data_IF_749574068097
#
_entry.id   IF_749574068097
#
_cell.length_a   1.000
_cell.length_b   1.000
_cell.length_c   1.000
_cell.angle_alpha   90.00
_cell.angle_beta   90.00
_cell.angle_gamma   90.00
#
_symmetry.space_group_name_H-M   'P 1'
#
loop_
_entity.id
_entity.type
_entity.pdbx_description
1 polymer ?
#
# COMPACT_ATOMS: atom_id res chain seq x y z
N UNK A 1 -16.65 -2.58 5.20
CA UNK A 1 -16.38 -3.84 5.31
C UNK A 1 -17.86 -5.38 5.38
N UNK A 2 -17.64 -6.02 4.66
CA UNK A 2 -18.83 -6.88 4.85
C UNK A 2 -18.36 -8.22 5.53
N UNK A 3 -18.79 -8.43 6.44
CA UNK A 3 -18.93 -9.88 7.49
C UNK A 3 -20.45 -10.51 7.52
N UNK A 4 -19.70 -12.19 7.20
CA UNK A 4 -20.96 -13.10 7.70
C UNK A 4 -20.91 -13.68 8.96
N UNK A 5 -21.67 -13.55 9.49
CA UNK A 5 -21.99 -14.49 10.89
C UNK A 5 -21.40 -16.24 10.54
N UNK A 6 -20.67 -16.85 10.99
CA UNK A 6 -20.41 -18.21 11.79
C UNK A 6 -21.22 -18.79 12.85
N UNK A 7 -21.79 -20.09 13.12
CA UNK A 7 -21.98 -21.17 13.85
C UNK A 7 -20.94 -21.76 14.42
N UNK A 8 -20.34 -21.95 15.83
CA UNK A 8 -18.87 -22.23 16.27
C UNK A 8 -19.51 -24.01 16.03
N UNK A 9 -20.19 -24.54 15.89
CA UNK A 9 -20.69 -26.31 15.85
C UNK A 9 -20.71 -26.62 14.43
N UNK A 10 -20.17 -25.70 13.12
CA UNK A 10 -20.17 -25.96 11.78
C UNK A 10 -19.13 -25.48 10.94
N UNK A 11 -18.42 -26.65 10.96
CA UNK A 11 -16.92 -26.44 10.28
C UNK A 11 -16.85 -25.72 9.05
N UNK A 12 -17.95 -25.94 7.75
CA UNK A 12 -18.14 -25.51 6.64
C UNK A 12 -19.39 -24.76 6.84
N UNK A 13 -19.92 -23.77 5.90
CA UNK A 13 -21.07 -23.57 4.95
C UNK A 13 -21.10 -23.75 3.80
N UNK A 14 -22.01 -24.88 3.53
CA UNK A 14 -22.11 -24.95 2.43
C UNK A 14 -23.00 -23.78 1.23
N UNK A 15 -22.45 -23.17 -0.19
CA UNK A 15 -22.54 -22.28 -1.12
C UNK A 15 -21.64 -21.62 -0.70
N UNK A 16 -20.49 -21.47 -0.16
CA UNK A 16 -19.25 -20.05 -0.16
C UNK A 16 -18.13 -20.74 -1.41
N UNK A 17 -17.70 -19.78 -2.16
CA UNK A 17 -16.78 -20.02 -3.28
C UNK A 17 -15.47 -20.20 -2.26
N UNK A 18 -14.83 -21.22 -2.99
CA UNK A 18 -13.56 -21.43 -2.37
C UNK A 18 -13.00 -21.46 -1.24
N UNK A 19 -13.67 -21.37 -0.05
CA UNK A 19 -13.56 -21.83 1.40
C UNK A 19 -13.05 -20.45 1.93
N UNK A 20 -12.80 -19.23 1.34
CA UNK A 20 -12.05 -17.95 2.23
C UNK A 20 -13.23 -17.52 3.12
N UNK A 21 -12.57 -18.20 4.40
CA UNK A 21 -13.47 -17.39 5.70
C UNK A 21 -13.12 -16.29 6.17
N UNK A 22 -13.63 -14.86 5.54
CA UNK A 22 -13.31 -13.77 5.90
C UNK A 22 -14.04 -13.50 7.94
N UNK A 23 -13.24 -13.27 9.06
CA UNK A 23 -13.48 -14.11 10.21
C UNK A 23 -14.40 -12.87 10.85
N UNK A 24 -15.89 -13.04 10.56
CA UNK A 24 -15.75 -12.05 11.49
C UNK A 24 -17.27 -11.58 13.21
N UNK A 25 -17.07 -12.93 12.61
CA UNK A 25 -18.59 -13.29 13.94
C UNK A 25 -17.81 -15.30 14.85
N UNK A 26 -16.63 -15.34 15.45
CA UNK A 26 -16.04 -16.30 16.15
C UNK A 26 -17.16 -16.48 17.67
N UNK A 27 -18.64 -16.84 17.68
CA UNK A 27 -18.95 -17.10 19.09
C UNK A 27 -17.84 -18.18 19.97
N UNK A 28 -17.32 -17.45 20.82
CA UNK A 28 -16.49 -17.93 22.02
C UNK A 28 -16.66 -17.24 23.37
N UNK A 29 -18.08 -17.81 23.61
CA UNK A 29 -18.28 -17.99 25.27
C UNK A 29 -17.17 -18.32 26.69
N UNK A 30 -16.23 -18.55 26.08
CA UNK A 30 -15.25 -19.46 27.13
C UNK A 30 -14.34 -17.95 27.75
N UNK A 31 -13.80 -17.24 27.33
CA UNK A 31 -12.88 -16.09 27.61
C UNK A 31 -12.91 -14.74 28.33
N UNK A 32 -14.59 -14.47 28.72
CA UNK A 32 -15.19 -13.25 29.20
C UNK A 32 -14.06 -11.36 28.01
N UNK A 33 -14.05 -11.86 27.05
CA UNK A 33 -13.80 -11.09 26.04
C UNK A 33 -15.28 -10.59 25.85
N UNK A 34 -16.04 -9.46 25.70
CA UNK A 34 -16.71 -8.54 25.36
C UNK A 34 -17.09 -8.84 23.51
N UNK A 35 -18.19 -10.44 23.40
CA UNK A 35 -18.83 -10.35 22.12
C UNK A 35 -19.61 -9.17 21.96
N UNK A 36 -19.78 -8.73 21.10
CA UNK A 36 -20.95 -7.80 20.85
C UNK A 36 -21.99 -8.10 20.79
N UNK A 37 -23.21 -7.92 22.04
CA UNK A 37 -23.97 -8.56 23.03
C UNK A 37 -25.42 -8.12 21.82
N UNK A 38 -25.55 -6.65 21.22
CA UNK A 38 -26.43 -5.87 20.56
C UNK A 38 -26.65 -5.62 19.60
N UNK A 39 -26.59 -6.99 18.92
CA UNK A 39 -26.51 -7.26 16.84
C UNK A 39 -27.71 -8.05 16.24
N UNK A 40 -28.13 -8.88 17.65
CA UNK A 40 -29.01 -9.73 17.43
C UNK A 40 -28.71 -11.01 16.43
N UNK A 41 -27.07 -11.36 16.26
CA UNK A 41 -26.62 -11.89 15.02
C UNK A 41 -26.90 -13.00 15.10
N UNK A 42 -27.75 -13.46 13.74
CA UNK A 42 -27.97 -14.86 13.28
C UNK A 42 -26.97 -15.29 12.33
N UNK A 43 -27.17 -16.50 12.21
CA UNK A 43 -26.29 -17.20 10.99
C UNK A 43 -26.49 -17.11 9.67
N UNK A 44 -25.45 -16.31 9.05
CA UNK A 44 -26.05 -15.72 7.56
C UNK A 44 -26.40 -14.53 7.26
N UNK A 45 -26.26 -13.83 8.56
CA UNK A 45 -26.54 -11.95 8.71
C UNK A 45 -25.03 -11.79 7.73
N UNK A 46 -25.58 -10.73 7.29
CA UNK A 46 -24.46 -10.06 6.51
C UNK A 46 -24.41 -8.87 6.94
N UNK A 47 -23.53 -7.93 7.15
CA UNK A 47 -23.04 -6.69 8.12
C UNK A 47 -22.20 -5.94 7.30
N UNK A 48 -23.36 -4.77 6.90
CA UNK A 48 -22.11 -3.21 6.62
C UNK A 48 -22.00 -2.51 7.80
N UNK A 49 -20.58 -2.18 7.79
CA UNK A 49 -19.93 -1.05 8.41
C UNK A 49 -19.76 -0.40 7.91
N UNK A 50 -19.57 0.70 8.36
CA UNK A 50 -19.12 2.31 8.22
C UNK A 50 -17.10 1.81 8.04
N UNK A 51 -16.77 3.28 7.85
CA UNK A 51 -14.97 3.11 8.63
C UNK A 51 -14.38 2.75 9.91
N UNK A 52 -15.83 3.43 10.65
CA UNK A 52 -15.42 3.84 11.76
C UNK A 52 -16.37 2.36 12.87
N UNK A 53 -16.15 1.27 12.41
CA UNK A 53 -16.46 -0.16 12.27
C UNK A 53 -18.19 -0.27 12.45
N UNK A 54 -18.82 1.29 13.18
CA UNK A 54 -20.26 1.06 13.22
C UNK A 54 -21.24 0.39 12.20
N UNK A 55 -22.39 -0.51 12.50
CA UNK A 55 -22.80 -0.88 11.69
C UNK A 55 -24.19 -0.12 10.83
N UNK A 56 -24.11 -0.48 9.36
CA UNK A 56 -24.56 0.80 8.92
C UNK A 56 -26.07 -0.04 8.34
N UNK A 57 -25.89 -1.71 8.13
CA UNK A 57 -26.91 -2.29 7.46
C UNK A 57 -26.68 -3.69 7.99
N UNK A 58 -27.99 -4.55 8.28
CA UNK A 58 -27.83 -5.78 7.95
C UNK A 58 -29.22 -6.60 7.54
N UNK A 59 -28.69 -7.71 7.01
CA UNK A 59 -29.56 -8.28 6.38
C UNK A 59 -29.34 -9.60 6.44
N UNK A 60 -30.33 -10.86 6.45
CA UNK A 60 -29.55 -12.17 6.53
C UNK A 60 -29.97 -12.86 4.83
N UNK A 61 -29.23 -13.78 4.65
CA UNK A 61 -28.82 -14.20 3.61
C UNK A 61 -29.02 -15.51 3.44
N UNK A 62 -29.60 -16.20 4.24
CA UNK A 62 -30.26 -17.66 4.76
C UNK A 62 -30.96 -18.06 3.45
N UNK A 63 -31.85 -16.95 2.72
CA UNK A 63 -32.74 -17.92 1.63
C UNK A 63 -31.93 -17.51 0.34
N UNK A 64 -30.26 -16.87 0.00
CA UNK A 64 -30.04 -16.51 -1.02
C UNK A 64 -29.04 -17.84 -1.56
N UNK A 65 -29.24 -18.04 -2.45
CA UNK A 65 -28.27 -19.47 -3.13
C UNK A 65 -27.87 -18.86 -4.37
N UNK A 66 -25.77 -19.02 -3.78
CA UNK A 66 -25.21 -18.14 -4.82
C UNK A 66 -24.87 -19.08 -6.13
N UNK A 67 -25.30 -20.27 -6.54
CA UNK A 67 -25.53 -20.95 -7.52
C UNK A 67 -26.42 -20.57 -8.56
N UNK A 68 -27.54 -19.70 -8.26
CA UNK A 68 -28.38 -18.90 -8.49
C UNK A 68 -28.38 -18.10 -9.12
N UNK A 69 -28.21 -17.47 -10.58
CA UNK A 69 -28.09 -16.75 -11.20
C UNK A 69 -28.71 -15.60 -10.80
N UNK A 70 -29.95 -15.44 -10.36
CA UNK A 70 -30.48 -14.56 -10.36
C UNK A 70 -30.34 -13.60 -8.70
N UNK A 71 -30.22 -15.00 -7.49
CA UNK A 71 -29.73 -14.53 -6.33
C UNK A 71 -28.69 -13.55 -6.46
N UNK A 72 -27.72 -14.52 -7.08
CA UNK A 72 -26.22 -13.80 -7.06
C UNK A 72 -26.80 -12.37 -7.87
N UNK A 73 -27.20 -12.12 -9.07
CA UNK A 73 -27.72 -10.45 -9.36
C UNK A 73 -28.37 -9.90 -8.40
N UNK A 74 -28.86 -10.15 -7.29
CA UNK A 74 -29.55 -9.32 -6.55
C UNK A 74 -28.59 -9.10 -5.63
N UNK A 75 -27.98 -10.12 -4.85
CA UNK A 75 -26.94 -9.64 -3.64
C UNK A 75 -26.05 -8.84 -4.17
N UNK A 76 -25.88 -9.06 -5.59
CA UNK A 76 -24.67 -7.75 -6.51
C UNK A 76 -25.48 -6.57 -5.97
N UNK A 77 -26.96 -6.34 -6.94
CA UNK A 77 -27.04 -5.44 -7.05
C UNK A 77 -27.61 -4.67 -5.48
N UNK A 78 -27.97 -5.22 -4.87
CA UNK A 78 -27.47 -4.97 -3.23
C UNK A 78 -26.81 -3.80 -2.59
N UNK A 79 -25.62 -4.64 -2.85
CA UNK A 79 -24.30 -4.27 -2.91
C UNK A 79 -24.08 -3.08 -3.25
N UNK A 80 -24.44 -2.66 -4.97
CA UNK A 80 -23.95 -1.90 -5.60
C UNK A 80 -25.28 -0.84 -5.28
N UNK A 81 -26.34 -1.09 -4.76
CA UNK A 81 -27.56 0.23 -4.32
C UNK A 81 -26.90 0.81 -3.09
N UNK A 82 -26.42 0.43 -2.32
CA UNK A 82 -25.99 0.38 -0.72
C UNK A 82 -24.76 1.74 -1.11
N UNK A 83 -24.23 0.65 -2.05
CA UNK A 83 -22.80 1.76 -2.29
C UNK A 83 -22.81 3.45 -3.25
N UNK A 84 -24.20 3.36 -3.88
CA UNK A 84 -24.58 4.52 -4.78
C UNK A 84 -25.44 5.27 -3.66
N UNK A 85 -25.89 4.97 -2.50
CA UNK A 85 -26.91 5.55 -1.61
C UNK A 85 -26.52 6.01 -0.39
N UNK A 86 -24.94 4.97 0.41
CA UNK A 86 -24.54 5.24 1.30
C UNK A 86 -22.62 5.15 1.24
N UNK A 87 -22.16 4.75 -0.33
CA UNK A 87 -20.99 4.53 -0.50
C UNK A 87 -20.06 6.10 -0.49
N UNK A 88 -19.17 6.49 -0.14
CA UNK A 88 -18.65 7.25 -0.50
C UNK A 88 -18.26 8.10 -1.73
N UNK A 89 -18.73 9.45 -1.74
CA UNK A 89 -18.31 10.04 -3.79
C UNK A 89 -16.98 10.09 -4.29
N UNK A 90 -16.53 9.37 -5.03
CA UNK A 90 -15.57 9.37 -5.89
C UNK A 90 -15.53 10.71 -6.97
N UNK A 91 -14.24 11.81 -6.26
CA UNK A 91 -13.89 12.75 -7.06
C UNK A 91 -12.48 12.26 -7.94
N UNK A 92 -12.87 12.68 -9.75
CA UNK A 92 -11.82 12.24 -9.89
C UNK A 92 -10.87 13.39 -10.14
N UNK A 93 -9.78 13.54 -10.20
CA UNK A 93 -8.64 14.38 -10.26
C UNK A 93 -7.88 14.02 -12.03
N UNK A 94 -7.90 14.95 -13.20
CA UNK A 94 -7.88 15.20 -14.37
C UNK A 94 -9.42 15.19 -15.04
N UNK A 95 -10.10 14.25 -14.32
CA UNK A 95 -11.62 14.31 -15.11
C UNK A 95 -12.50 15.29 -14.45
N UNK A 96 -12.53 15.37 -13.21
CA UNK A 96 -13.76 16.59 -12.74
C UNK A 96 -13.04 18.04 -12.20
N UNK A 97 -11.91 17.87 -11.77
CA UNK A 97 -10.85 18.40 -10.90
C UNK A 97 -9.17 18.60 -12.27
N UNK A 98 -9.12 19.96 -12.33
CA UNK A 98 -7.24 20.00 -12.72
C UNK A 98 -6.62 19.98 -11.70
N UNK A 99 -6.97 20.61 -10.45
CA UNK A 99 -6.14 20.20 -9.00
C UNK A 99 -6.28 19.31 -8.17
N UNK A 100 -5.73 18.34 -7.04
CA UNK A 100 -6.07 17.74 -6.23
C UNK A 100 -5.96 18.80 -5.25
N UNK A 101 -5.78 20.12 -4.94
CA UNK A 101 -6.15 20.60 -4.01
C UNK A 101 -7.71 21.32 -3.82
N UNK A 102 -8.00 21.35 -5.42
CA UNK A 102 -9.82 21.96 -5.57
C UNK A 102 -10.62 20.40 -5.01
N UNK A 103 -10.49 19.30 -5.27
CA UNK A 103 -11.16 18.16 -5.49
C UNK A 103 -11.16 18.18 -3.75
N UNK A 104 -10.10 18.10 -2.77
CA UNK A 104 -10.17 17.97 -1.32
C UNK A 104 -11.09 19.09 -1.07
N UNK A 105 -11.00 20.14 -1.29
CA UNK A 105 -11.78 21.39 -1.01
C UNK A 105 -13.46 20.92 -1.30
N UNK A 106 -13.72 20.41 -1.74
CA UNK A 106 -15.31 19.88 -2.53
C UNK A 106 -15.32 18.59 -1.95
N UNK A 107 -14.69 17.80 -1.36
CA UNK A 107 -15.16 16.31 -0.99
C UNK A 107 -15.58 16.89 0.60
N UNK A 108 -16.32 15.92 0.60
CA UNK A 108 -17.32 15.41 2.05
C UNK A 108 -16.17 14.60 3.23
N UNK A 109 -16.50 14.60 4.04
CA UNK A 109 -16.07 13.35 5.33
C UNK A 109 -16.37 12.02 4.66
N UNK A 110 -15.19 11.21 4.27
CA UNK A 110 -15.66 9.98 4.13
C UNK A 110 -15.49 9.65 2.43
N UNK A 111 -15.32 10.90 1.65
CA UNK A 111 -15.45 10.53 -0.25
C UNK A 111 -13.37 10.26 0.02
N UNK A 112 -13.77 10.14 -1.62
CA UNK A 112 -12.69 9.18 -2.23
C UNK A 112 -12.15 10.30 -2.98
N UNK A 113 -11.25 10.57 -2.93
CA UNK A 113 -10.72 11.82 -4.13
C UNK A 113 -9.64 10.81 -5.11
N UNK A 114 -9.81 10.46 -5.95
CA UNK A 114 -9.32 9.53 -6.80
C UNK A 114 -7.95 10.07 -7.87
N UNK A 115 -7.07 9.70 -8.09
CA UNK A 115 -5.92 10.44 -8.91
C UNK A 115 -4.92 10.52 -9.90
N UNK A 116 -5.53 10.18 -11.25
CA UNK A 116 -4.78 9.82 -12.32
C UNK A 116 -3.63 9.88 -12.53
N UNK A 117 -2.72 8.89 -13.05
CA UNK A 117 -1.67 9.07 -12.81
C UNK A 117 -0.84 10.45 -14.11
N UNK A 118 0.06 11.09 -13.52
CA UNK A 118 0.40 12.54 -14.04
C UNK A 118 1.43 13.07 -12.61
N UNK A 119 1.67 14.18 -12.87
CA UNK A 119 2.78 14.75 -12.33
C UNK A 119 1.72 16.22 -11.77
N UNK A 120 1.90 16.13 -10.66
CA UNK A 120 1.07 17.60 -10.07
C UNK A 120 1.97 18.36 -9.46
N UNK A 121 2.05 19.69 -9.63
CA UNK A 121 3.01 20.78 -8.79
C UNK A 121 2.43 21.50 -7.89
N UNK A 122 2.02 20.36 -6.85
CA UNK A 122 1.31 21.33 -5.90
C UNK A 122 1.66 21.33 -4.17
N UNK A 123 0.77 21.82 -3.46
CA UNK A 123 1.13 21.57 -1.87
C UNK A 123 -0.48 21.20 -0.95
N UNK A 124 -0.43 20.00 -0.75
CA UNK A 124 -1.72 19.99 -0.61
C UNK A 124 -2.27 19.72 0.83
N UNK A 125 -3.14 19.96 1.48
CA UNK A 125 -3.96 19.79 2.81
C UNK A 125 -4.61 19.26 2.85
N UNK A 126 -4.98 18.23 4.03
CA UNK A 126 -6.48 17.27 3.73
C UNK A 126 -7.54 18.52 4.64
N UNK A 127 -6.99 19.80 5.17
CA UNK A 127 -8.12 20.53 5.63
C UNK A 127 -8.47 20.02 7.15
N UNK A 128 -9.50 19.84 7.44
CA UNK A 128 -10.07 19.72 8.20
C UNK A 128 -10.78 18.17 8.34
N UNK A 129 -10.79 17.84 7.19
CA UNK A 129 -11.56 16.25 6.32
C UNK A 129 -10.87 15.34 6.30
N UNK A 130 -11.46 13.79 6.76
CA UNK A 130 -11.33 12.38 6.71
C UNK A 130 -11.87 11.77 5.71
N UNK A 131 -10.99 12.25 4.66
CA UNK A 131 -10.84 11.86 3.44
C UNK A 131 -9.65 10.31 2.87
N UNK A 132 -10.04 9.79 1.95
CA UNK A 132 -9.25 9.08 1.19
C UNK A 132 -8.64 9.74 0.11
N UNK A 133 -7.63 10.07 -0.12
CA UNK A 133 -6.96 10.22 -1.12
C UNK A 133 -5.79 9.55 -2.12
N UNK A 134 -6.45 8.67 -3.32
CA UNK A 134 -6.23 7.31 -4.05
C UNK A 134 -5.32 7.90 -4.89
N UNK A 135 -4.26 7.30 -5.53
CA UNK A 135 -3.66 7.26 -6.36
C UNK A 135 -4.22 5.60 -7.32
N UNK A 136 -4.64 6.52 -8.65
CA UNK A 136 -5.34 5.12 -9.38
C UNK A 136 -4.93 3.75 -9.68
N UNK A 137 -4.13 3.51 -9.92
CA UNK A 137 -3.19 2.52 -9.62
C UNK A 137 -3.19 1.31 -8.68
N UNK A 138 -3.66 2.54 -7.71
CA UNK A 138 -3.54 1.25 -5.96
C UNK A 138 -4.70 1.44 -6.00
N UNK A 139 -5.93 2.18 -6.48
CA UNK A 139 -6.91 1.78 -6.14
C UNK A 139 -8.04 0.40 -6.19
N UNK A 140 -7.31 -0.09 -7.05
CA UNK A 140 -7.88 -1.36 -7.95
C UNK A 140 -9.10 -1.39 -8.65
N UNK A 141 -9.36 -0.18 -8.93
CA UNK A 141 -10.71 0.17 -9.98
C UNK A 141 -9.87 0.25 -11.34
N UNK A 142 -8.87 0.00 -12.04
CA UNK A 142 -8.80 -0.77 -13.52
C UNK A 142 -7.25 -1.52 -13.05
N UNK A 143 -7.41 -2.55 -14.50
CA UNK A 143 -6.42 -3.79 -14.53
C UNK A 143 -5.82 -3.05 -14.92
N UNK A 144 -5.44 -2.09 -15.80
CA UNK A 144 -4.13 -1.30 -16.97
C UNK A 144 -3.82 -0.38 -16.63
N UNK A 145 -4.35 0.70 -15.73
CA UNK A 145 -3.63 1.71 -15.53
C UNK A 145 -1.83 1.76 -14.86
N UNK A 146 -1.17 1.86 -15.66
CA UNK A 146 0.61 2.15 -15.78
C UNK A 146 0.61 3.58 -15.81
N UNK A 147 1.57 3.95 -14.81
CA UNK A 147 1.94 4.92 -14.22
C UNK A 147 1.61 5.55 -13.10
N UNK A 148 3.29 6.40 -12.69
CA UNK A 148 2.75 6.88 -11.06
C UNK A 148 1.87 8.09 -11.61
N UNK A 149 1.83 8.94 -9.84
CA UNK A 149 1.03 9.44 -9.36
C UNK A 149 2.51 10.33 -8.83
N UNK A 150 2.57 11.69 -9.20
CA UNK A 150 4.01 12.37 -8.72
C UNK A 150 3.17 13.97 -8.07
N UNK A 151 3.51 13.77 -6.75
CA UNK A 151 2.85 14.80 -6.23
C UNK A 151 4.56 15.86 -5.55
N UNK A 152 4.91 16.82 -6.67
CA UNK A 152 5.81 17.34 -6.98
C UNK A 152 5.71 18.88 -5.93
N UNK A 153 6.78 19.41 -4.64
CA UNK A 153 6.61 20.06 -4.23
C UNK A 153 7.50 21.81 -5.00
N UNK A 154 8.27 21.26 -5.97
CA UNK A 154 9.26 22.34 -6.89
C UNK A 154 9.87 22.89 -6.27
N UNK A 155 10.54 22.19 -5.17
CA UNK A 155 11.71 22.68 -4.25
C UNK A 155 10.89 24.55 -3.49
N UNK A 156 9.82 24.48 -3.73
CA UNK A 156 8.84 25.54 -3.32
C UNK A 156 8.62 25.45 -1.32
N UNK A 157 9.01 26.68 -0.84
CA UNK A 157 8.65 26.39 0.62
C UNK A 157 7.05 25.71 1.40
N UNK A 158 7.50 24.30 1.67
CA UNK A 158 6.32 24.08 2.01
C UNK A 158 6.70 22.61 2.53
N UNK A 159 5.73 21.93 3.15
CA UNK A 159 5.64 20.29 2.78
C UNK A 159 4.50 20.34 1.55
N UNK A 160 5.27 19.13 1.18
CA UNK A 160 4.13 18.88 0.07
C UNK A 160 3.07 18.36 0.56
N UNK A 161 3.11 17.75 1.64
CA UNK A 161 1.55 17.31 1.95
C UNK A 161 1.41 17.29 3.48
N UNK A 162 0.17 18.03 4.15
CA UNK A 162 0.02 18.52 5.13
C UNK A 162 -0.98 17.95 5.76
N UNK A 163 -1.05 17.20 6.90
CA UNK A 163 -2.15 16.77 7.69
C UNK A 163 -2.11 17.03 9.00
N UNK A 164 -3.10 18.34 9.59
CA UNK A 164 -2.74 19.02 10.79
C UNK A 164 -3.93 19.62 11.53
N UNK A 165 -5.47 18.86 11.52
CA UNK A 165 -6.62 19.41 12.01
C UNK A 165 -7.40 18.36 12.59
N UNK A 166 -6.45 17.59 13.24
CA UNK A 166 -7.66 16.33 13.95
C UNK A 166 -8.14 15.01 13.03
N UNK A 167 -7.43 14.62 11.87
CA UNK A 167 -7.66 13.81 11.05
C UNK A 167 -7.33 12.29 11.37
N UNK A 168 -8.37 11.60 11.77
CA UNK A 168 -8.17 10.24 12.02
C UNK A 168 -7.95 8.94 10.96
N UNK A 169 -7.39 7.58 11.47
CA UNK A 169 -6.81 6.72 10.68
C UNK A 169 -7.84 6.65 9.38
N UNK A 170 -9.11 7.07 9.21
CA UNK A 170 -9.93 7.01 8.06
C UNK A 170 -9.37 8.13 7.01
N UNK A 171 -8.39 8.65 7.52
CA UNK A 171 -7.78 9.36 6.62
C UNK A 171 -6.86 8.59 5.75
N UNK A 172 -6.55 8.69 4.31
CA UNK A 172 -5.92 8.03 3.96
C UNK A 172 -5.01 8.59 2.63
N UNK A 173 -3.80 8.79 2.92
CA UNK A 173 -3.13 8.68 1.56
C UNK A 173 -2.09 7.32 1.16
N UNK A 174 -2.79 7.07 -0.17
CA UNK A 174 -2.22 6.09 -1.16
C UNK A 174 -1.46 5.82 -2.30
N UNK A 175 -0.32 5.57 -2.16
CA UNK A 175 0.16 4.74 -3.74
C UNK A 175 1.17 6.31 -4.75
N UNK A 176 0.86 7.53 -3.61
CA UNK A 176 1.52 8.63 -4.61
C UNK A 176 3.36 8.88 -4.18
N UNK A 177 4.21 8.90 -5.61
CA UNK A 177 5.24 9.63 -4.90
C UNK A 177 5.14 11.03 -5.00
N UNK A 178 6.28 11.08 -3.94
CA UNK A 178 5.94 12.68 -3.25
C UNK A 178 7.58 13.12 -3.25
N UNK A 179 7.83 14.12 -4.07
CA UNK A 179 9.17 14.85 -3.81
C UNK A 179 9.76 16.14 -3.91
N UNK A 180 10.92 16.85 -3.90
CA UNK A 180 10.82 17.91 -3.89
C UNK A 180 10.02 19.31 -3.22
N UNK A 181 10.18 18.40 -2.01
CA UNK A 181 9.09 19.14 -0.75
C UNK A 181 10.87 19.54 -0.14
N UNK A 182 10.24 21.34 0.29
CA UNK A 182 11.24 22.08 1.21
C UNK A 182 10.30 22.97 2.02
N UNK A 183 10.53 22.52 3.40
CA UNK A 183 9.83 23.07 4.77
C UNK A 183 11.18 22.98 5.75
N UNK A 184 11.42 24.83 6.21
CA UNK A 184 12.04 25.12 6.95
C UNK A 184 12.10 24.75 8.31
N UNK A 185 11.33 24.06 8.73
CA UNK A 185 10.75 23.51 10.16
C UNK A 185 10.78 21.95 10.27
N UNK A 186 9.88 21.64 9.59
CA UNK A 186 9.82 20.09 9.81
C UNK A 186 8.70 19.33 8.82
N UNK A 187 9.00 18.05 7.85
CA UNK A 187 8.35 17.66 7.41
C UNK A 187 8.27 17.83 5.95
N UNK A 188 9.67 17.68 5.20
CA UNK A 188 9.95 18.36 3.55
C UNK A 188 8.68 17.81 2.81
N UNK A 189 8.37 16.25 2.58
CA UNK A 189 7.60 15.60 1.92
C UNK A 189 6.56 16.03 2.62
N UNK A 190 6.20 15.07 4.06
CA UNK A 190 4.78 14.93 4.78
C UNK A 190 5.10 15.60 5.91
N UNK A 191 4.14 16.19 6.35
CA UNK A 191 3.91 16.81 7.69
C UNK A 191 2.72 16.28 8.29
N UNK A 192 2.47 15.18 9.76
CA UNK A 192 1.74 14.99 10.27
C UNK A 192 1.51 15.94 11.35
N UNK A 193 0.25 16.66 12.05
CA UNK A 193 0.79 17.48 13.09
C UNK A 193 -0.83 17.36 13.86
N UNK A 194 -1.01 16.77 15.40
CA UNK A 194 -2.38 16.30 15.94
C UNK A 194 -3.13 15.97 15.09
N UNK A 195 -2.98 14.64 14.76
CA UNK A 195 -3.46 13.88 13.66
C UNK A 195 -2.67 12.67 12.86
N UNK A 196 -3.93 11.52 13.01
CA UNK A 196 -3.80 9.96 13.33
C UNK A 196 -3.85 9.37 11.96
N UNK A 197 -3.58 9.86 10.68
CA UNK A 197 -4.14 9.69 9.26
C UNK A 197 -3.16 7.88 9.08
N UNK A 198 -4.02 7.18 8.03
CA UNK A 198 -3.26 6.15 7.75
C UNK A 198 -2.31 6.51 6.32
N UNK A 199 -0.85 6.42 6.14
CA UNK A 199 0.13 6.54 4.90
C UNK A 199 0.55 5.36 4.57
N UNK A 200 -0.28 4.54 3.20
CA UNK A 200 0.22 3.90 2.63
C UNK A 200 1.01 3.77 1.52
N UNK A 201 1.66 2.95 1.03
CA UNK A 201 2.30 2.71 -0.51
C UNK A 201 2.86 3.81 -0.75
N UNK A 202 3.32 4.78 -0.23
CA UNK A 202 4.01 5.70 -1.05
C UNK A 202 5.38 5.58 -1.41
N UNK A 203 5.26 6.42 -1.78
CA UNK A 203 7.26 6.88 -2.54
C UNK A 203 7.66 8.01 -1.80
N UNK A 204 8.45 8.33 -0.89
CA UNK A 204 8.85 9.58 -0.05
C UNK A 204 10.25 9.92 -0.72
N UNK A 205 10.98 10.46 -1.06
CA UNK A 205 11.83 10.55 -1.79
C UNK A 205 12.61 12.25 -2.38
N UNK A 206 14.05 12.57 -2.00
CA UNK A 206 14.13 13.76 -2.54
C UNK A 206 13.39 15.36 -2.14
N UNK A 207 12.84 14.97 -0.26
CA UNK A 207 12.61 16.22 0.49
C UNK A 207 13.29 16.47 1.46
N UNK A 208 13.23 18.18 1.49
CA UNK A 208 14.48 18.93 2.06
C UNK A 208 13.76 19.19 3.48
N UNK A 209 13.92 18.90 4.62
CA UNK A 209 13.91 19.90 5.87
C UNK A 209 14.77 20.72 6.30
N UNK A 210 14.72 22.09 6.61
CA UNK A 210 15.98 22.57 7.16
C UNK A 210 16.09 23.97 7.07
N UNK A 211 15.65 24.91 7.52
CA UNK A 211 16.51 25.82 8.17
C UNK A 211 17.45 25.17 9.94
N UNK A 212 17.65 26.41 10.90
CA UNK A 212 18.34 25.76 11.87
C UNK A 212 17.59 24.91 12.65
N UNK A 213 17.99 24.04 13.47
CA UNK A 213 16.78 22.82 14.01
C UNK A 213 15.81 21.93 13.09
N UNK A 214 15.72 22.18 12.06
CA UNK A 214 14.62 21.31 10.84
C UNK A 214 14.73 20.20 11.37
N UNK A 215 13.88 19.14 11.09
CA UNK A 215 13.46 17.49 11.25
C UNK A 215 12.59 16.88 10.67
N UNK A 216 12.52 15.58 10.18
CA UNK A 216 11.58 14.99 9.42
C UNK A 216 11.98 15.28 8.21
N UNK A 217 12.75 14.75 7.31
CA UNK A 217 13.18 15.13 5.85
C UNK A 217 11.92 14.45 5.02
N UNK A 218 11.90 13.64 5.33
CA UNK A 218 10.27 12.64 4.35
C UNK A 218 9.12 12.96 5.08
N UNK A 219 9.03 12.44 6.38
CA UNK A 219 7.99 12.70 7.00
C UNK A 219 8.48 13.21 8.54
N UNK A 220 7.26 14.24 9.12
CA UNK A 220 7.35 14.48 10.69
C UNK A 220 6.55 14.46 11.00
N UNK A 221 6.01 13.50 12.42
CA UNK A 221 4.91 13.00 13.41
C UNK A 221 5.27 14.39 14.46
N UNK A 222 4.33 15.19 14.41
CA UNK A 222 4.06 16.31 15.61
C UNK A 222 2.89 15.95 16.81
N UNK A 223 3.17 16.64 18.00
CA UNK A 223 2.16 16.66 18.56
C UNK A 223 1.38 15.39 19.14
N UNK A 224 0.51 15.43 18.88
CA UNK A 224 -0.83 14.04 20.26
C UNK A 224 -1.23 13.35 18.47
N UNK A 225 -0.19 13.08 18.23
CA UNK A 225 -0.30 12.05 16.82
C UNK A 225 -0.27 10.20 16.76
N UNK A 226 -0.98 9.88 16.02
CA UNK A 226 -1.00 8.34 16.01
C UNK A 226 -0.93 7.61 14.60
N UNK A 227 -0.50 8.39 13.90
CA UNK A 227 -0.56 7.11 12.90
C UNK A 227 -0.26 6.14 12.26
N UNK A 228 -0.76 5.26 11.18
CA UNK A 228 -0.30 4.27 10.64
C UNK A 228 0.24 4.38 9.39
N UNK A 229 2.06 4.32 9.38
CA UNK A 229 2.85 4.52 8.27
C UNK A 229 3.18 3.10 7.57
N UNK A 230 2.39 2.18 6.69
CA UNK A 230 2.66 1.28 5.95
C UNK A 230 3.23 1.43 4.77
N UNK A 231 4.01 0.17 4.33
CA UNK A 231 4.60 -0.38 2.77
C UNK A 231 5.27 0.87 1.75
N UNK A 232 5.56 2.13 2.71
CA UNK A 232 5.78 3.12 2.17
C UNK A 232 7.59 2.83 1.75
N UNK A 233 8.21 3.60 0.71
CA UNK A 233 9.45 3.37 0.45
C UNK A 233 9.75 4.87 1.05
N UNK A 234 10.88 5.00 1.29
CA UNK A 234 11.47 6.35 2.15
C UNK A 234 13.05 6.86 1.68
N UNK A 235 13.42 7.48 1.35
CA UNK A 235 15.05 7.60 0.63
C UNK A 235 14.99 8.59 0.17
N UNK A 236 16.74 9.21 -0.17
CA UNK A 236 17.16 10.45 -0.38
C UNK A 236 16.15 11.38 0.41
N UNK A 237 16.07 11.52 1.62
CA UNK A 237 15.22 12.35 2.02
C UNK A 237 16.46 13.37 3.37
N UNK A 238 16.42 14.70 2.74
CA UNK A 238 17.64 15.52 3.47
C UNK A 238 17.40 16.05 4.94
N UNK A 239 17.55 16.25 6.27
CA UNK A 239 18.02 17.30 6.94
C UNK A 239 18.97 18.06 6.75
N UNK A 240 18.51 19.63 6.51
CA UNK A 240 20.11 20.24 6.15
C UNK A 240 19.80 21.60 6.68
N UNK A 241 20.96 22.76 6.88
CA UNK A 241 20.90 23.84 6.84
C UNK A 241 21.75 24.50 7.36
N UNK A 242 21.96 25.98 7.65
CA UNK A 242 23.04 26.75 8.62
C UNK A 242 23.07 26.59 9.94
N UNK A 243 23.44 25.76 10.69
CA UNK A 243 23.50 26.15 11.96
C UNK A 243 25.04 25.75 12.75
N UNK A 244 25.64 26.68 13.61
CA UNK A 244 26.71 26.22 14.54
C UNK A 244 25.89 25.22 15.62
N UNK A 245 25.35 23.85 15.43
CA UNK A 245 24.77 22.82 16.05
C UNK A 245 24.42 21.63 15.52
N UNK A 246 24.68 20.65 16.31
CA UNK A 246 23.76 19.44 15.71
C UNK A 246 22.23 19.61 16.48
N UNK A 247 21.72 19.39 14.87
CA UNK A 247 20.31 20.02 15.09
C UNK A 247 19.87 19.63 14.39
N UNK A 248 20.02 18.57 13.39
CA UNK A 248 18.99 17.99 12.70
C UNK A 248 18.48 16.74 12.67
N UNK A 249 17.61 16.07 12.55
CA UNK A 249 17.05 14.92 13.57
C UNK A 249 15.70 14.28 12.44
N UNK A 250 15.98 12.87 12.18
CA UNK A 250 14.77 11.87 11.32
C UNK A 250 14.95 12.33 9.81
N UNK A 251 16.35 12.26 9.04
CA UNK A 251 16.06 12.20 7.56
C UNK A 251 14.76 11.45 7.31
N UNK A 252 14.60 10.18 7.48
CA UNK A 252 13.74 9.45 6.63
C UNK A 252 12.00 10.42 7.69
N UNK A 253 12.09 9.52 9.16
CA UNK A 253 11.09 9.71 9.56
C UNK A 253 11.70 10.70 10.84
N UNK A 254 11.07 11.33 11.35
CA UNK A 254 10.93 12.31 12.46
C UNK A 254 9.74 11.93 12.99
N UNK A 255 9.80 11.64 14.93
CA UNK A 255 8.89 11.47 15.65
C UNK A 255 8.53 12.19 16.78
N UNK A 256 8.04 13.59 16.75
CA UNK A 256 8.20 14.62 18.32
C UNK A 256 7.50 13.48 19.48
N UNK A 257 7.85 14.00 20.26
CA UNK A 257 7.99 13.70 22.32
C UNK A 257 6.19 13.12 22.28
N UNK A 258 5.65 14.08 22.18
CA UNK A 258 4.41 13.42 22.24
C UNK A 258 3.71 12.94 21.26
N UNK A 259 4.30 12.16 19.89
CA UNK A 259 3.21 11.53 18.74
C UNK A 259 3.52 10.14 19.02
N UNK A 260 3.03 8.84 18.70
CA UNK A 260 2.80 7.39 18.74
C UNK A 260 2.67 6.53 17.58
N UNK A 261 3.35 7.02 16.57
CA UNK A 261 3.02 5.67 15.44
C UNK A 261 3.50 4.55 15.41
N UNK A 262 2.53 3.87 14.44
CA UNK A 262 2.82 2.38 14.55
C UNK A 262 3.75 2.50 13.03
N UNK A 263 4.33 2.04 13.14
CA UNK A 263 5.53 1.74 11.73
C UNK A 263 5.39 0.14 10.99
N UNK A 264 4.82 -0.22 10.05
CA UNK A 264 4.74 -2.06 9.62
C UNK A 264 3.95 -2.35 10.33
N UNK A 265 4.26 -3.72 10.42
CA UNK A 265 4.26 -5.13 11.01
C UNK A 265 3.88 -5.91 10.67
N UNK A 266 3.78 -6.28 9.60
CA UNK A 266 4.33 -7.41 8.52
C UNK A 266 5.15 -6.97 7.74
N UNK A 267 5.60 -8.30 6.93
CA UNK A 267 6.57 -8.55 5.46
C UNK A 267 5.94 -7.88 4.13
N UNK A 268 4.62 -7.89 4.29
CA UNK A 268 4.01 -7.22 3.18
C UNK A 268 3.39 -6.00 3.33
N UNK A 269 3.45 -5.32 4.75
CA UNK A 269 3.24 -3.90 5.13
C UNK A 269 4.23 -3.18 5.67
N UNK A 270 5.42 -3.60 5.35
CA UNK A 270 6.80 -3.20 6.04
C UNK A 270 7.27 -1.86 5.46
N UNK A 271 7.73 -0.83 6.09
CA UNK A 271 8.24 -0.04 5.01
C UNK A 271 9.82 -0.13 4.60
N UNK A 272 10.41 0.68 4.02
CA UNK A 272 11.78 0.24 3.43
C UNK A 272 12.49 1.52 3.73
N UNK A 273 13.58 1.64 4.20
CA UNK A 273 14.34 3.16 4.13
C UNK A 273 15.87 3.13 4.09
N UNK A 274 16.64 3.57 3.45
CA UNK A 274 17.59 3.82 2.90
C UNK A 274 18.62 5.21 2.26
N UNK A 275 19.27 5.03 2.35
CA UNK A 275 20.06 6.84 1.88
C UNK A 275 18.95 8.18 2.42
N UNK A 276 18.91 8.23 3.25
CA UNK A 276 17.95 9.54 4.03
C UNK A 276 19.41 10.46 4.84
N UNK A 277 19.33 11.06 5.40
CA UNK A 277 20.24 12.25 5.97
C UNK A 277 20.29 13.05 6.97
N UNK A 278 20.49 12.83 8.25
CA UNK A 278 19.85 14.00 9.33
C UNK A 278 21.01 13.34 10.17
N UNK A 279 21.76 14.57 10.98
CA UNK A 279 22.67 14.33 12.24
C UNK A 279 22.17 13.42 13.02
N UNK A 280 21.51 13.00 13.38
CA UNK A 280 20.93 11.66 14.56
C UNK A 280 19.81 11.35 13.30
N UNK A 281 19.52 9.84 13.37
CA UNK A 281 18.34 9.36 13.03
C UNK A 281 18.40 9.47 11.89
N UNK A 282 19.18 8.92 11.01
CA UNK A 282 18.95 8.89 9.50
C UNK A 282 17.35 8.70 8.81
N UNK A 283 17.43 7.47 9.18
CA UNK A 283 16.17 6.56 8.98
C UNK A 283 14.93 7.25 9.98
N UNK A 284 14.86 6.87 11.05
CA UNK A 284 14.16 7.21 12.10
C UNK A 284 14.60 7.89 13.16
N UNK A 285 14.17 9.21 13.87
CA UNK A 285 14.69 9.43 14.78
C UNK A 285 12.95 9.86 15.62
N UNK A 286 13.23 9.51 17.40
CA UNK A 286 12.66 9.71 18.02
C UNK A 286 12.83 10.80 19.13
N UNK A 287 11.79 12.08 19.37
CA UNK A 287 12.35 13.02 20.21
C UNK A 287 11.82 12.42 21.62
N UNK A 288 12.73 13.13 22.43
CA UNK A 288 12.41 12.53 23.73
C UNK A 288 13.14 13.77 25.35
N UNK A 289 12.25 13.50 26.26
CA UNK A 289 12.82 14.40 26.98
C UNK A 289 14.05 13.67 28.05
N UNK A 290 14.92 14.15 28.54
CA UNK A 290 15.79 13.46 29.25
C UNK A 290 15.59 12.52 30.71
N UNK A 291 14.42 12.57 30.73
CA UNK A 291 13.66 12.10 32.20
C UNK A 291 13.27 11.09 32.14
N UNK A 292 12.53 10.34 30.74
CA UNK A 292 11.85 9.02 30.43
C UNK A 292 12.82 7.89 30.36
N UNK A 293 13.36 7.38 31.36
CA UNK A 293 14.01 6.17 31.73
C UNK A 293 12.80 5.03 31.31
N UNK A 294 11.84 5.28 31.23
CA UNK A 294 11.30 3.96 31.20
C UNK A 294 9.89 4.17 29.31
N UNK A 295 10.58 3.96 28.74
CA UNK A 295 9.71 3.99 27.25
C UNK A 295 8.80 2.80 26.61
N UNK A 296 7.70 3.09 26.80
CA UNK A 296 6.93 2.29 25.67
C UNK A 296 7.26 2.31 24.49
N UNK A 297 7.71 1.01 23.58
CA UNK A 297 8.67 0.98 22.43
C UNK A 297 7.41 1.78 21.20
N UNK A 298 7.79 2.49 20.20
CA UNK A 298 7.07 2.69 18.81
C UNK A 298 6.95 1.57 18.37
N UNK A 299 5.96 0.86 17.94
CA UNK A 299 5.79 -0.35 17.02
C UNK A 299 6.62 -0.01 15.59
N UNK A 300 7.67 -1.00 15.61
CA UNK A 300 8.23 -1.00 14.15
C UNK A 300 9.15 -2.14 13.70
N UNK A 301 7.90 -2.98 13.74
CA UNK A 301 8.02 -4.43 13.12
C UNK A 301 8.39 -4.24 11.69
N UNK A 302 8.65 -5.65 10.99
CA UNK A 302 8.99 -6.26 9.55
C UNK A 302 9.15 -4.51 8.95
N UNK A 303 10.38 -3.64 9.01
CA UNK A 303 10.75 -2.83 8.65
C UNK A 303 12.04 -3.34 7.87
N UNK A 304 12.33 -2.35 6.56
CA UNK A 304 13.37 -2.98 5.47
C UNK A 304 14.39 -1.72 5.65
N UNK A 305 15.69 -1.98 6.20
CA UNK A 305 17.26 -0.69 6.30
C UNK A 305 17.69 -1.87 5.46
N UNK A 306 18.97 -1.00 4.95
CA UNK A 306 20.52 -0.97 4.59
C UNK A 306 20.88 -2.35 5.38
N UNK A 307 21.30 -2.11 6.60
CA UNK A 307 21.91 -3.21 7.67
C UNK A 307 20.33 -3.51 8.99
N UNK A 308 20.47 -4.68 8.92
CA UNK A 308 19.48 -5.49 10.12
C UNK A 308 20.35 -5.89 10.89
N UNK A 309 20.06 -5.67 12.54
CA UNK A 309 19.40 -4.64 13.05
C UNK A 309 20.13 -3.11 12.45
N UNK A 310 19.21 -2.24 12.02
CA UNK A 310 20.22 -1.23 11.69
C UNK A 310 20.71 -0.28 12.83
N UNK A 311 21.85 0.74 12.77
CA UNK A 311 22.95 1.13 13.63
C UNK A 311 21.89 2.54 14.47
N UNK A 312 22.48 2.92 15.23
CA UNK A 312 22.12 4.44 16.31
C UNK A 312 22.53 5.86 15.16
N UNK A 313 22.99 5.44 13.94
CA UNK A 313 23.17 7.05 13.00
C UNK A 313 21.83 6.47 12.40
N UNK A 314 20.99 5.41 11.68
CA UNK A 314 19.99 5.05 11.26
C UNK A 314 18.63 5.36 12.43
N UNK A 315 19.25 4.67 13.33
CA UNK A 315 17.91 4.95 13.98
C UNK A 315 18.00 5.26 15.46
N UNK A 316 17.41 6.19 15.71
CA UNK A 316 18.19 7.45 17.34
C UNK A 316 16.79 7.70 17.78
N UNK A 317 16.75 7.66 19.09
CA UNK A 317 17.56 6.61 20.46
C UNK A 317 17.25 5.29 19.77
N UNK A 318 18.18 4.20 19.63
CA UNK A 318 17.59 2.67 19.10
C UNK A 318 16.61 1.82 20.28
N UNK A 319 16.89 2.48 21.80
CA UNK A 319 15.87 2.55 22.63
C UNK A 319 14.20 2.80 22.75
N UNK A 320 13.72 3.50 21.64
CA UNK A 320 12.47 4.05 21.62
C UNK A 320 11.90 3.39 20.51
N UNK A 321 12.26 2.30 19.90
CA UNK A 321 12.12 1.70 18.87
C UNK A 321 11.83 -0.17 18.94
N UNK A 322 10.60 -0.44 18.60
CA UNK A 322 10.87 -2.08 18.93
C UNK A 322 11.40 -2.46 17.01
N UNK A 323 12.46 -2.71 16.75
CA UNK A 323 12.43 -2.97 15.65
C UNK A 323 12.62 -4.69 15.27
N UNK A 324 12.06 -5.16 16.24
CA UNK A 324 11.69 -7.04 16.50
C UNK A 324 11.75 -7.50 14.44
N UNK A 325 12.18 -8.49 13.96
CA UNK A 325 12.04 -9.29 12.83
C UNK A 325 11.91 -7.97 11.71
N UNK A 326 13.04 -7.20 11.76
CA UNK A 326 13.35 -6.17 10.65
C UNK A 326 13.93 -6.96 9.51
N UNK A 327 14.60 -6.31 8.73
CA UNK A 327 14.98 -7.12 7.07
C UNK A 327 16.31 -5.88 6.95
N UNK A 328 17.04 -6.92 6.36
CA UNK A 328 18.21 -6.10 5.43
C UNK A 328 17.45 -5.87 3.45
N UNK A 329 17.72 -4.62 3.27
CA UNK A 329 17.68 -4.49 1.71
C UNK A 329 18.90 -5.36 1.28
N UNK A 330 18.56 -6.21 0.28
CA UNK A 330 19.17 -6.75 -0.53
C UNK A 330 20.03 -5.66 -1.58
N UNK A 331 20.68 -4.42 -0.81
CA UNK A 331 21.04 -3.30 -2.38
C UNK A 331 22.57 -3.76 -3.09
N UNK A 332 22.19 -4.74 -3.88
CA UNK A 332 22.85 -4.61 -4.82
C UNK A 332 23.09 -3.36 -5.67
N UNK A 333 24.12 -2.82 -4.93
CA UNK A 333 24.98 -1.30 -5.96
C UNK A 333 24.75 -1.33 -7.27
N UNK A 334 23.72 -1.39 -7.72
CA UNK A 334 23.55 -0.60 -8.89
C UNK A 334 22.83 0.78 -9.03
N UNK A 335 23.03 1.47 -9.81
CA UNK A 335 23.14 2.95 -10.50
C UNK A 335 21.44 2.63 -10.65
N UNK A 336 20.44 3.82 -10.11
CA UNK A 336 18.84 3.66 -9.78
C UNK A 336 18.37 2.61 -10.42
N UNK A 337 18.21 1.72 -9.55
CA UNK A 337 17.16 0.70 -9.66
C UNK A 337 15.48 1.14 -9.86
N UNK A 338 15.09 2.13 -10.53
CA UNK A 338 14.06 1.56 -11.27
C UNK A 338 13.81 0.46 -11.53
N UNK A 339 12.72 -0.26 -10.82
CA UNK A 339 12.47 -1.73 -10.86
C UNK A 339 12.49 -1.76 -12.58
N UNK A 340 13.19 -2.03 -13.45
CA UNK A 340 13.14 -2.08 -14.92
C UNK A 340 13.17 -3.50 -14.75
N UNK A 341 11.72 -4.12 -14.62
CA UNK A 341 11.42 -5.26 -15.62
C UNK A 341 11.22 -4.33 -16.91
N UNK A 342 12.39 -5.09 -17.68
CA UNK A 342 12.46 -5.08 -19.08
C UNK A 342 11.32 -5.70 -19.54
N UNK A 343 10.54 -6.43 -19.06
CA UNK A 343 8.94 -7.05 -19.12
C UNK A 343 8.17 -7.27 -18.19
N UNK A 344 6.90 -7.19 -18.14
CA UNK A 344 6.17 -8.10 -17.29
C UNK A 344 4.98 -8.88 -17.79
N UNK A 345 5.22 -10.58 -17.35
CA UNK A 345 4.73 -11.85 -17.49
C UNK A 345 3.00 -11.42 -17.00
N UNK A 346 1.67 -11.47 -17.49
CA UNK A 346 1.22 -11.29 -17.47
C UNK A 346 0.38 -12.81 -17.25
N UNK A 347 -0.82 -12.99 -16.90
CA UNK A 347 -0.71 -15.01 -16.74
C UNK A 347 -1.29 -15.01 -17.43
N UNK A 348 -1.51 -16.48 -18.20
CA UNK A 348 -1.51 -16.75 -19.43
C UNK A 348 -3.17 -16.76 -19.31
N UNK A 349 -3.89 -16.32 -20.48
CA UNK A 349 -5.45 -16.48 -20.64
C UNK A 349 -5.62 -17.65 -22.13
N UNK A 350 -6.80 -18.66 -21.59
CA UNK A 350 -6.96 -19.10 -20.56
C UNK A 350 -6.28 -19.68 -19.28
N UNK A 351 -6.64 -20.01 -17.81
CA UNK A 351 -6.00 -20.43 -17.55
C UNK A 351 -6.67 -20.72 -16.06
N UNK A 352 -6.68 -22.32 -16.20
CA UNK A 352 -6.55 -23.48 -16.85
C UNK A 352 -6.93 -23.48 -18.20
N UNK A 353 -6.10 -24.23 -19.16
CA UNK A 353 -6.21 -24.32 -20.82
C UNK A 353 -6.33 -25.24 -21.37
N UNK A 354 -7.67 -25.23 -22.99
CA UNK A 354 -7.22 -26.61 -23.59
C UNK A 354 -7.13 -25.93 -24.98
N UNK A 355 -6.49 -26.84 -25.73
CA UNK A 355 -4.66 -27.14 -25.10
C UNK A 355 -3.96 -25.29 -25.80
N UNK A 356 -4.39 -24.36 -26.04
CA UNK A 356 -3.85 -22.91 -26.52
C UNK A 356 -3.98 -22.35 -25.14
N UNK A 357 -2.91 -21.39 -25.25
CA UNK A 357 -3.45 -20.24 -24.05
C UNK A 357 -2.41 -19.40 -24.77
N UNK A 358 -2.88 -17.86 -24.79
CA UNK A 358 -2.42 -16.80 -24.87
C UNK A 358 -1.04 -16.29 -23.57
N UNK A 359 0.04 -15.74 -24.20
CA UNK A 359 1.29 -15.43 -23.03
C UNK A 359 1.56 -14.38 -23.13
N UNK A 360 0.85 -13.23 -22.27
CA UNK A 360 0.85 -11.83 -22.70
C UNK A 360 2.10 -11.17 -21.47
N UNK A 361 2.88 -10.47 -22.91
CA UNK A 361 4.31 -9.59 -21.95
C UNK A 361 4.08 -8.06 -22.30
N UNK A 362 3.95 -7.38 -21.57
CA UNK A 362 4.54 -5.76 -21.75
C UNK A 362 5.75 -5.44 -21.41
N UNK A 363 6.60 -4.66 -22.47
CA UNK A 363 8.24 -4.57 -22.93
C UNK A 363 8.45 -3.12 -22.27
N UNK A 364 8.42 -2.92 -21.36
CA UNK A 364 8.97 -1.46 -20.65
C UNK A 364 10.10 -0.85 -21.64
N UNK A 365 10.94 -1.27 -21.88
CA UNK A 365 12.74 -1.49 -22.85
C UNK A 365 12.83 -2.44 -24.00
N UNK A 366 13.17 -2.03 -25.43
CA UNK A 366 13.37 -2.70 -26.30
C UNK A 366 14.39 -3.64 -25.62
N UNK A 367 14.06 -4.75 -26.06
CA UNK A 367 15.18 -6.01 -25.26
C UNK A 367 15.31 -7.25 -26.02
N UNK A 368 15.62 -7.94 -26.15
CA UNK A 368 15.97 -9.77 -26.09
C UNK A 368 15.24 -10.17 -24.72
N UNK A 369 14.46 -10.67 -25.56
CA UNK A 369 13.54 -11.86 -24.51
C UNK A 369 13.89 -13.20 -24.57
N UNK A 370 13.91 -14.01 -23.55
CA UNK A 370 13.65 -15.90 -23.84
C UNK A 370 12.59 -16.10 -22.73
N UNK A 371 11.65 -16.63 -23.83
CA UNK A 371 10.45 -17.07 -22.70
C UNK A 371 10.52 -18.47 -23.11
N UNK A 372 10.59 -19.53 -21.88
CA UNK A 372 10.81 -20.86 -21.78
C UNK A 372 9.42 -21.53 -21.15
N UNK A 373 9.09 -22.51 -21.48
CA UNK A 373 8.01 -23.11 -20.67
C UNK A 373 8.52 -24.75 -20.33
N UNK A 374 8.28 -24.71 -19.08
CA UNK A 374 8.99 -25.93 -18.36
C UNK A 374 8.23 -26.53 -17.39
N UNK A 375 8.21 -28.08 -17.64
CA UNK A 375 7.52 -29.59 -17.02
C UNK A 375 7.40 -28.93 -15.36
N UNK A 376 7.03 -29.77 -14.55
CA UNK A 376 7.04 -30.05 -12.80
C UNK A 376 8.58 -30.87 -12.54
N UNK A 377 9.25 -31.08 -13.82
CA UNK A 377 10.23 -31.49 -13.99
C UNK A 377 11.82 -31.12 -13.88
N UNK A 378 11.17 -29.29 -13.91
CA UNK A 378 12.14 -28.82 -15.24
C UNK A 378 12.66 -28.97 -16.35
N UNK A 379 11.96 -29.98 -17.12
CA UNK A 379 12.49 -30.23 -18.36
C UNK A 379 11.76 -28.85 -19.07
N UNK A 380 12.42 -28.42 -20.14
CA UNK A 380 12.42 -27.34 -21.44
C UNK A 380 11.28 -27.98 -21.86
N UNK A 381 10.25 -27.45 -22.37
CA UNK A 381 8.77 -28.21 -23.60
C UNK A 381 8.55 -27.15 -24.36
N UNK A 382 8.92 -25.35 -24.29
CA UNK A 382 9.03 -24.63 -25.43
C UNK A 382 9.88 -22.92 -25.22
N UNK A 383 9.88 -22.62 -26.24
CA UNK A 383 10.53 -21.06 -26.11
C UNK A 383 10.43 -20.14 -27.14
N UNK A 384 11.01 -19.36 -26.76
CA UNK A 384 10.92 -18.37 -27.68
C UNK A 384 12.14 -17.28 -27.45
N UNK A 385 13.03 -17.22 -28.49
CA UNK A 385 14.03 -16.07 -28.27
C UNK A 385 13.93 -15.29 -28.86
N UNK A 386 13.29 -13.84 -28.63
CA UNK A 386 13.12 -12.72 -29.89
C UNK A 386 13.51 -11.54 -28.66
N UNK A 387 13.54 -10.56 -30.25
CA UNK A 387 13.93 -8.87 -29.61
C UNK A 387 12.70 -8.51 -29.73
N UNK A 388 12.12 -8.11 -28.94
CA UNK A 388 10.62 -6.89 -28.77
C UNK A 388 10.62 -5.42 -28.69
N UNK A 389 10.29 -4.85 -29.60
CA UNK A 389 9.92 -3.40 -29.12
C UNK A 389 9.50 -3.01 -27.70
N UNK A 390 9.48 -1.52 -27.42
CA UNK A 390 8.30 -1.19 -26.36
C UNK A 390 6.96 -1.56 -26.59
N UNK A 391 5.85 -1.91 -25.68
CA UNK A 391 4.15 -2.33 -25.49
C UNK A 391 4.01 -3.66 -25.56
N UNK A 392 3.01 -3.68 -25.96
CA UNK A 392 2.00 -4.98 -25.23
C UNK A 392 2.39 -6.20 -26.36
N UNK A 393 3.03 -7.66 -26.14
CA UNK A 393 3.34 -8.52 -26.75
C UNK A 393 2.61 -9.61 -25.99
N UNK A 394 2.05 -10.31 -27.25
CA UNK A 394 1.49 -11.88 -27.23
C UNK A 394 1.74 -12.94 -27.55
N UNK A 395 1.87 -14.21 -27.20
CA UNK A 395 2.99 -15.25 -27.11
C UNK A 395 1.14 -16.36 -27.49
N UNK A 396 1.01 -17.32 -28.69
CA UNK A 396 0.61 -18.17 -28.06
C UNK A 396 1.28 -19.85 -27.98
N UNK A 397 0.85 -20.43 -27.10
CA UNK A 397 1.23 -21.53 -26.78
C UNK A 397 0.03 -22.75 -26.89
N UNK A 398 0.47 -23.49 -27.90
CA UNK A 398 0.08 -24.27 -28.29
C UNK A 398 0.27 -26.00 -27.80
N UNK A 399 -0.18 -26.23 -26.82
CA UNK A 399 0.24 -27.63 -25.65
C UNK A 399 -0.19 -28.70 -26.74
N UNK A 400 -0.75 -28.81 -27.61
CA UNK A 400 -1.43 -30.02 -27.91
C UNK A 400 -0.71 -31.65 -27.92
N UNK A 401 -0.16 -31.42 -28.21
CA UNK A 401 1.28 -32.35 -27.83
C UNK A 401 1.98 -32.74 -26.24
N UNK A 402 1.55 -31.81 -25.48
CA UNK A 402 1.88 -32.28 -24.03
C UNK A 402 1.07 -32.79 -22.74
N UNK A 403 0.99 -33.73 -21.54
CA UNK A 403 0.49 -33.91 -20.80
C UNK A 403 -0.60 -33.29 -20.52
N UNK A 404 -1.69 -33.55 -19.55
CA UNK A 404 -2.22 -32.48 -19.16
C UNK A 404 -1.82 -32.60 -17.69
N UNK A 405 -1.75 -31.34 -16.73
CA UNK A 405 -0.62 -31.25 -15.55
C UNK A 405 0.10 -29.22 -15.51
N UNK A 406 0.81 -29.65 -14.24
CA UNK A 406 1.25 -28.01 -14.41
C UNK A 406 2.36 -27.70 -15.14
N UNK A 407 2.67 -26.59 -15.56
CA UNK A 407 3.87 -25.85 -16.29
C UNK A 407 4.57 -24.56 -15.54
N UNK A 408 5.76 -24.05 -15.88
CA UNK A 408 6.11 -22.99 -15.83
C UNK A 408 6.28 -22.44 -17.06
N UNK A 409 5.82 -21.11 -17.03
CA UNK A 409 6.31 -20.18 -17.93
C UNK A 409 7.01 -18.69 -17.87
N UNK A 410 8.57 -19.11 -18.17
CA UNK A 410 9.18 -18.34 -17.48
C UNK A 410 9.83 -17.23 -18.40
N UNK A 411 10.32 -16.01 -18.18
CA UNK A 411 11.06 -15.08 -19.22
C UNK A 411 11.70 -14.62 -18.45
N UNK A 412 12.35 -14.47 -19.19
CA UNK A 412 14.24 -14.09 -18.91
C UNK A 412 14.75 -12.74 -20.16
N UNK A 413 15.14 -11.52 -19.15
CA UNK A 413 16.04 -10.88 -20.02
C UNK A 413 18.00 -10.46 -19.50
N UNK A 414 18.13 -9.51 -19.60
CA UNK A 414 19.83 -9.78 -19.64
C UNK A 414 19.56 -9.38 -18.08
N UNK A 415 18.53 -8.67 -17.38
CA UNK A 415 18.19 -7.91 -15.98
C UNK A 415 17.47 -8.34 -15.10
N UNK A 416 16.59 -9.42 -15.93
CA UNK A 416 15.11 -9.59 -15.00
C UNK A 416 14.84 -11.19 -15.78
N UNK A 417 14.29 -11.86 -14.83
CA UNK A 417 13.32 -12.61 -14.94
C UNK A 417 12.18 -12.81 -14.34
N UNK A 418 10.98 -13.45 -14.93
CA UNK A 418 9.75 -13.45 -14.24
C UNK A 418 9.19 -15.23 -14.53
N UNK A 419 8.26 -15.65 -13.49
CA UNK A 419 7.99 -17.39 -13.56
C UNK A 419 6.58 -17.37 -13.48
N UNK A 420 5.45 -17.83 -14.03
CA UNK A 420 4.31 -18.01 -13.96
C UNK A 420 4.10 -19.36 -13.77
N UNK A 421 3.02 -19.61 -13.55
CA UNK A 421 2.48 -21.12 -13.35
C UNK A 421 1.08 -21.32 -14.57
N UNK A 422 1.23 -22.52 -15.42
CA UNK A 422 0.02 -22.53 -15.99
C UNK A 422 -0.55 -24.38 -16.40
N UNK A 423 -1.69 -23.98 -16.02
CA UNK A 423 -2.14 -25.76 -15.99
C UNK A 423 -2.96 -25.93 -17.32
N UNK A 424 -2.61 -26.98 -17.79
CA UNK A 424 -3.66 -27.80 -18.82
C UNK A 424 -4.06 -28.68 -18.47
N UNK A 425 -5.31 -28.74 -18.71
CA UNK A 425 -6.21 -29.82 -18.63
C UNK A 425 -6.63 -30.16 -20.33
N UNK A 426 -6.86 -31.30 -20.19
CA UNK A 426 -7.41 -32.18 -21.36
C UNK A 426 -8.52 -32.57 -20.97
#
# INVERSE_FOLDING_TARGET
MIGVGKDEYNSSLDGMIDQNILPWVEDREEEGYPVWEDYEAVQRSTYFLNRQGDLIYQFNITTLNPEDPADYSYFINLILDFRANNGPNVLRVSEDYLLIQNAIENADNGDIVLVEPGVYYEHISFLDKNISLVALPYSGYEDNTSGSVVLDGGGQQGSVVTINNGQDQSSILLGFEIQNGYSPDYGGGILIENSSPTIDRNVIHNNTAGNCGGSGGGIAVLGSSYPYIFGNEIFDNTVQGDCDCICYFGGGIYVDSLAWPILGGSTTIGNVFYDNYADKGEELYKNFSADSYLWDQIYAHHNYFEECPPDSIDVYPLSAWDLEHCHSIDLVKNDPIIQFGNFNLSPNFPNPFNPITTIPISISYPGFINLTIHDLKGTLVDKWNTFLEVGNHVFIWDAQKLPSGIYFIKVESKQSYDTQKAILLK
#
